data_IF_117089699506
#
_entry.id   IF_117089699506
#
_cell.length_a   1.000
_cell.length_b   1.000
_cell.length_c   1.000
_cell.angle_alpha   90.00
_cell.angle_beta   90.00
_cell.angle_gamma   90.00
#
_symmetry.space_group_name_H-M   'P 1'
#
loop_
_entity.id
_entity.type
_entity.pdbx_description
1 polymer ?
#
# COMPACT_ATOMS: atom_id res chain seq x y z
N UNK A 1 -6.26 -11.73 -5.16
CA UNK A 1 -6.62 -10.81 -4.26
C UNK A 1 -7.88 -11.67 -3.84
N UNK A 2 -7.55 -12.84 -2.78
CA UNK A 2 -8.20 -13.41 -1.85
C UNK A 2 -9.19 -12.94 -0.48
N UNK A 3 -8.18 -12.09 -0.27
CA UNK A 3 -8.69 -11.13 1.11
C UNK A 3 -8.93 -9.68 1.17
N UNK A 4 -9.78 -10.20 2.55
CA UNK A 4 -10.75 -8.28 2.87
C UNK A 4 -9.46 -7.45 2.82
N UNK A 5 -9.41 -6.39 2.10
CA UNK A 5 -8.39 -5.28 2.27
C UNK A 5 -8.49 -4.50 3.40
N UNK A 6 -7.63 -3.85 4.34
CA UNK A 6 -7.68 -3.12 5.48
C UNK A 6 -7.31 -2.02 5.53
N UNK A 7 -8.09 -1.11 6.62
CA UNK A 7 -7.43 0.37 6.82
C UNK A 7 -6.27 0.34 7.43
N UNK A 8 -5.47 0.77 6.28
CA UNK A 8 -3.98 1.16 6.90
C UNK A 8 -3.84 2.80 8.02
N UNK A 9 -4.21 3.43 7.48
CA UNK A 9 -4.38 4.61 8.34
C UNK A 9 -5.47 5.40 7.78
N UNK A 10 -6.34 5.91 8.66
CA UNK A 10 -7.64 7.31 9.10
C UNK A 10 -7.12 8.58 8.44
N UNK A 11 -6.50 8.38 7.48
CA UNK A 11 -6.10 9.87 6.85
C UNK A 11 -5.35 9.72 5.66
N UNK A 12 -5.24 10.85 4.97
CA UNK A 12 -4.12 10.90 3.30
C UNK A 12 -2.63 10.87 3.96
N UNK A 13 -1.59 9.70 3.28
CA UNK A 13 -0.35 10.28 2.78
C UNK A 13 0.14 10.98 2.27
N UNK A 14 0.25 11.82 2.51
CA UNK A 14 1.19 13.25 1.54
C UNK A 14 2.64 13.84 1.76
N UNK A 15 3.18 12.88 0.61
CA UNK A 15 4.58 13.31 0.55
C UNK A 15 4.98 13.68 -0.96
N UNK A 16 5.81 14.11 -0.82
CA UNK A 16 6.99 14.55 -2.04
C UNK A 16 7.95 13.28 -2.90
N UNK A 17 7.25 13.26 -4.45
CA UNK A 17 8.06 12.01 -5.05
C UNK A 17 8.75 12.81 -6.00
N UNK A 18 9.68 12.19 -6.64
CA UNK A 18 10.19 12.44 -8.12
C UNK A 18 9.57 11.57 -8.90
N UNK A 19 9.60 11.76 -9.91
CA UNK A 19 8.92 11.53 -11.20
C UNK A 19 9.64 9.85 -11.05
N UNK A 20 8.54 8.74 -11.57
CA UNK A 20 8.83 7.65 -11.69
C UNK A 20 7.47 6.86 -11.25
N UNK A 21 8.13 5.49 -11.69
CA UNK A 21 6.98 4.51 -11.54
C UNK A 21 7.15 3.92 -9.81
N UNK A 22 5.63 3.96 -9.44
CA UNK A 22 5.07 3.44 -7.96
C UNK A 22 4.50 2.68 -7.68
N UNK A 23 4.25 1.60 -6.87
CA UNK A 23 3.46 0.56 -6.82
C UNK A 23 2.55 0.96 -5.74
N UNK A 24 1.02 1.40 -5.59
CA UNK A 24 0.28 1.37 -4.62
C UNK A 24 -0.15 0.49 -3.85
N UNK A 25 -0.22 0.66 -2.66
CA UNK A 25 -0.60 -0.70 -2.21
C UNK A 25 -2.34 -0.67 -1.77
N UNK A 26 -2.99 -1.76 -2.27
CA UNK A 26 -4.19 -1.81 -2.32
C UNK A 26 -5.11 -2.86 -1.14
N UNK A 27 -4.44 -3.75 -0.68
CA UNK A 27 -4.28 -4.40 0.02
C UNK A 27 -4.68 -4.22 1.51
N UNK A 28 -3.89 -2.45 2.12
CA UNK A 28 -3.54 -2.12 3.46
C UNK A 28 -3.04 -3.11 4.29
N UNK A 29 -2.44 -4.05 3.60
CA UNK A 29 -1.29 -4.78 4.71
C UNK A 29 -0.05 -4.72 4.69
N UNK A 30 0.62 -3.80 3.79
CA UNK A 30 1.79 -3.19 2.94
C UNK A 30 2.30 -2.82 4.81
N UNK A 31 3.88 -2.94 5.39
CA UNK A 31 4.50 -2.53 5.47
C UNK A 31 5.10 -1.25 5.45
N UNK A 32 4.94 -1.09 4.23
CA UNK A 32 5.51 0.32 3.63
C UNK A 32 4.51 1.39 2.98
N UNK A 33 3.67 1.43 3.63
CA UNK A 33 2.70 2.28 3.12
C UNK A 33 2.85 3.63 2.91
N UNK A 34 2.31 4.04 1.96
CA UNK A 34 1.41 4.03 0.99
C UNK A 34 2.07 3.17 -0.52
N UNK A 35 2.99 2.41 -0.47
CA UNK A 35 3.33 1.61 -1.21
C UNK A 35 3.21 0.17 -0.91
N UNK A 36 3.24 -0.52 -2.02
CA UNK A 36 3.17 -2.22 -2.08
C UNK A 36 4.65 -2.75 -1.89
N UNK A 37 4.37 -3.82 -1.25
CA UNK A 37 5.74 -4.42 -0.69
C UNK A 37 5.40 -6.49 -1.03
N UNK A 38 4.23 -6.64 -1.82
CA UNK A 38 3.81 -8.15 -2.14
C UNK A 38 3.09 -9.05 -1.18
N UNK A 39 2.84 -8.08 0.55
CA UNK A 39 2.59 -9.29 1.42
C UNK A 39 1.25 -9.77 0.73
N UNK A 40 0.22 -8.77 -0.17
CA UNK A 40 -0.79 -9.53 -0.24
C UNK A 40 -0.52 -10.50 -1.31
N UNK A 41 0.64 -11.22 -1.98
CA UNK A 41 0.59 -12.63 -2.53
C UNK A 41 0.88 -13.73 -1.32
N UNK A 42 1.22 -13.55 -0.37
CA UNK A 42 1.81 -14.26 0.87
C UNK A 42 0.44 -14.94 1.51
N UNK A 43 -0.44 -14.13 1.92
CA UNK A 43 -1.89 -13.94 2.83
C UNK A 43 -2.78 -14.82 1.66
#
# INVERSE_FOLDING_TARGET
MTMEPKISKKGPCVMEMQPGKYFWSSCGHSAIQPFCDGVHNKL
#
